data_IF_793236771351
#
_entry.id   IF_793236771351
#
_cell.length_a   1.000
_cell.length_b   1.000
_cell.length_c   1.000
_cell.angle_alpha   90.00
_cell.angle_beta   90.00
_cell.angle_gamma   90.00
#
_symmetry.space_group_name_H-M   'P 1'
#
loop_
_entity.id
_entity.type
_entity.pdbx_description
1 polymer ?
#
# COMPACT_ATOMS: atom_id res chain seq x y z
N UNK A 1 39.97 -14.45 -19.89
CA UNK A 1 39.39 -15.04 -18.64
C UNK A 1 37.88 -14.54 -18.29
N UNK A 2 37.22 -15.11 -18.28
CA UNK A 2 35.73 -15.29 -17.68
C UNK A 2 35.18 -15.74 -16.77
N UNK A 3 35.47 -14.28 -15.27
CA UNK A 3 35.33 -14.64 -13.98
C UNK A 3 33.82 -15.50 -14.10
N UNK A 4 33.70 -16.44 -13.10
CA UNK A 4 32.43 -17.18 -12.58
C UNK A 4 31.74 -16.57 -11.70
N UNK A 5 30.65 -15.61 -11.40
CA UNK A 5 30.24 -14.75 -10.73
C UNK A 5 29.17 -15.86 -10.23
N UNK A 6 29.30 -16.57 -9.14
CA UNK A 6 28.20 -16.76 -8.08
C UNK A 6 27.60 -16.11 -7.74
N UNK A 7 25.89 -15.89 -7.88
CA UNK A 7 24.78 -15.32 -7.45
C UNK A 7 23.98 -16.21 -5.98
N UNK A 8 23.98 -15.89 -5.18
CA UNK A 8 23.00 -16.54 -3.78
C UNK A 8 21.93 -16.66 -4.48
N UNK A 9 21.27 -17.88 -3.93
CA UNK A 9 20.14 -18.42 -4.16
C UNK A 9 18.85 -17.02 -3.88
N UNK A 10 19.37 -16.33 -3.33
CA UNK A 10 18.25 -15.02 -2.88
C UNK A 10 17.81 -14.04 -3.59
N UNK A 11 19.08 -14.35 -4.84
CA UNK A 11 18.93 -13.20 -5.88
C UNK A 11 18.16 -13.96 -7.27
N UNK A 12 18.40 -14.95 -7.50
CA UNK A 12 17.74 -15.64 -8.69
C UNK A 12 16.29 -16.53 -8.40
N UNK A 13 15.64 -16.36 -7.64
CA UNK A 13 14.11 -16.40 -7.77
C UNK A 13 13.50 -16.90 -6.78
N UNK A 14 12.18 -17.43 -6.87
CA UNK A 14 11.05 -17.95 -5.85
C UNK A 14 11.13 -19.03 -4.92
N UNK A 15 12.37 -19.54 -4.89
CA UNK A 15 12.64 -20.83 -4.38
C UNK A 15 12.19 -20.61 -2.52
N UNK A 16 11.72 -21.21 -1.84
CA UNK A 16 11.04 -21.18 -0.57
C UNK A 16 10.62 -20.07 0.19
N UNK A 17 9.68 -19.51 -0.70
CA UNK A 17 8.52 -18.54 -0.54
C UNK A 17 9.82 -16.83 -0.34
N UNK A 18 11.46 -16.65 -0.65
CA UNK A 18 11.83 -15.74 -0.70
C UNK A 18 11.72 -14.96 -1.76
N UNK A 19 11.07 -13.43 -1.99
CA UNK A 19 10.69 -12.73 -2.88
C UNK A 19 12.14 -11.84 -3.56
N UNK A 20 13.10 -11.66 -4.47
CA UNK A 20 14.03 -11.41 -4.70
C UNK A 20 13.60 -9.80 -4.84
N UNK A 21 14.84 -9.17 -4.65
CA UNK A 21 14.56 -7.60 -4.58
C UNK A 21 14.60 -6.96 -5.62
N UNK A 22 14.76 -7.38 -6.55
CA UNK A 22 14.03 -6.99 -7.97
C UNK A 22 12.10 -6.82 -8.25
N UNK A 23 11.75 -8.00 -7.30
CA UNK A 23 10.33 -8.01 -7.54
C UNK A 23 9.54 -8.05 -6.28
N UNK A 24 10.22 -7.03 -5.64
CA UNK A 24 9.57 -6.49 -4.40
C UNK A 24 8.94 -4.92 -5.11
N UNK A 25 7.77 -4.73 -4.04
CA UNK A 25 6.75 -3.84 -4.83
C UNK A 25 7.18 -2.34 -3.80
N UNK A 26 7.62 -0.96 -4.42
CA UNK A 26 7.88 0.03 -3.46
C UNK A 26 6.57 0.37 -2.96
N UNK A 27 5.97 0.84 -1.62
CA UNK A 27 4.48 1.05 -1.10
C UNK A 27 5.17 2.01 -0.44
N UNK A 28 4.18 3.33 -1.04
CA UNK A 28 3.69 4.20 -0.02
C UNK A 28 2.26 3.94 1.17
N UNK A 29 2.25 4.62 2.11
CA UNK A 29 1.42 4.54 3.50
C UNK A 29 0.66 5.77 3.24
N UNK A 30 -0.52 5.81 3.39
CA UNK A 30 -1.23 7.00 3.58
C UNK A 30 -2.33 6.88 5.03
N UNK A 31 -2.62 7.08 6.04
CA UNK A 31 -3.07 7.13 7.30
C UNK A 31 -2.36 6.19 7.82
N UNK A 32 -1.41 5.81 8.25
CA UNK A 32 -0.32 5.34 9.13
C UNK A 32 -0.07 5.19 10.27
N UNK A 33 -0.86 5.78 10.85
CA UNK A 33 -1.55 4.95 13.04
C UNK A 33 -2.91 3.95 12.81
N UNK A 34 -3.05 3.35 13.66
CA UNK A 34 -3.79 1.89 13.99
C UNK A 34 -4.04 1.36 13.10
N UNK A 35 -5.21 0.67 11.75
CA UNK A 35 -5.50 0.13 11.00
C UNK A 35 -4.33 0.05 9.87
N UNK A 36 -3.70 1.87 9.86
CA UNK A 36 -2.99 1.68 8.67
C UNK A 36 -1.28 1.06 8.86
N UNK A 37 -0.99 0.98 10.89
CA UNK A 37 0.15 0.45 10.75
C UNK A 37 0.16 -0.91 10.86
N UNK A 38 -1.35 -1.45 11.43
CA UNK A 38 -1.43 -2.95 10.60
C UNK A 38 -1.29 -3.41 9.51
N UNK A 39 -2.01 -2.68 8.33
CA UNK A 39 -1.43 -3.22 7.24
C UNK A 39 -0.09 -3.26 6.47
N UNK A 40 0.58 -2.35 7.38
CA UNK A 40 1.96 -1.79 7.11
C UNK A 40 2.60 -3.40 7.40
N UNK A 41 2.21 -3.66 8.69
CA UNK A 41 3.16 -4.84 9.46
C UNK A 41 2.57 -6.31 8.32
N UNK A 42 1.96 -6.29 7.77
CA UNK A 42 1.73 -7.43 7.10
C UNK A 42 2.20 -7.57 5.50
N UNK A 43 2.77 -6.26 5.45
CA UNK A 43 3.59 -6.59 3.88
C UNK A 43 4.86 -6.03 4.20
N UNK A 44 5.43 -5.53 5.39
CA UNK A 44 6.98 -4.73 5.05
C UNK A 44 7.76 -5.96 5.26
N UNK A 45 7.56 -7.37 5.61
CA UNK A 45 8.54 -8.43 5.64
C UNK A 45 8.89 -8.74 4.13
N UNK A 46 7.94 -8.44 3.11
CA UNK A 46 7.70 -9.08 1.44
C UNK A 46 8.05 -8.06 0.51
N UNK A 47 7.88 -6.68 1.01
CA UNK A 47 8.01 -5.45 0.07
C UNK A 47 8.67 -4.72 0.66
N UNK A 48 9.16 -3.45 0.09
CA UNK A 48 9.98 -1.70 0.38
C UNK A 48 8.38 -1.32 0.68
N UNK A 49 8.97 -0.85 1.90
CA UNK A 49 7.96 0.87 2.34
C UNK A 49 9.02 2.02 2.14
N UNK A 50 8.74 2.45 1.20
CA UNK A 50 9.53 3.70 0.64
C UNK A 50 8.73 4.97 1.23
N UNK A 51 7.21 4.96 1.29
CA UNK A 51 6.88 6.32 1.81
C UNK A 51 6.23 6.49 2.83
N UNK A 52 6.04 7.18 3.85
CA UNK A 52 4.60 7.35 4.89
C UNK A 52 4.67 8.56 5.05
N UNK A 53 2.68 8.43 4.86
CA UNK A 53 2.09 10.34 5.11
C UNK A 53 0.81 9.87 6.20
N UNK A 54 1.15 11.01 7.11
CA UNK A 54 0.17 10.91 8.17
C UNK A 54 0.16 12.69 8.64
N UNK A 55 -1.29 13.11 9.08
CA UNK A 55 -1.26 14.41 9.55
C UNK A 55 -1.23 14.33 10.95
N UNK A 56 -1.17 13.10 11.59
CA UNK A 56 -1.02 13.36 13.05
C UNK A 56 0.36 12.55 13.80
N UNK A 57 1.52 13.28 13.63
CA UNK A 57 2.93 12.84 13.56
C UNK A 57 3.22 12.62 14.99
N UNK A 58 1.85 12.74 15.83
CA UNK A 58 2.15 12.31 17.68
C UNK A 58 1.73 11.25 17.16
N UNK A 59 0.60 10.54 17.23
CA UNK A 59 -0.22 9.32 16.69
C UNK A 59 0.28 8.46 15.95
N UNK A 60 0.97 8.76 14.82
CA UNK A 60 2.25 8.14 14.21
C UNK A 60 3.50 7.94 14.38
N UNK A 61 4.06 8.49 15.16
CA UNK A 61 5.55 8.74 15.67
C UNK A 61 6.11 7.15 15.58
N UNK A 62 5.09 6.07 16.66
CA UNK A 62 5.95 4.75 16.56
C UNK A 62 6.27 4.19 15.28
N UNK A 63 5.52 4.38 14.31
CA UNK A 63 5.64 4.10 12.64
C UNK A 63 6.75 4.43 11.94
N UNK A 64 6.98 5.95 12.13
CA UNK A 64 8.08 6.49 11.65
C UNK A 64 9.65 6.14 12.07
N UNK A 65 9.25 5.68 13.48
CA UNK A 65 10.39 5.66 14.36
C UNK A 65 10.29 3.93 14.01
N UNK A 66 9.95 2.72 13.40
CA UNK A 66 10.06 1.46 13.13
C UNK A 66 10.40 1.62 11.75
N UNK A 67 9.95 2.47 10.85
CA UNK A 67 10.49 2.37 9.47
C UNK A 67 10.89 3.77 9.20
N UNK A 68 12.61 3.86 9.68
CA UNK A 68 13.27 5.15 9.46
C UNK A 68 13.76 5.91 7.98
N UNK A 69 14.03 4.12 7.60
CA UNK A 69 14.49 4.62 6.25
C UNK A 69 13.12 4.99 5.24
N UNK A 70 12.14 5.11 5.50
CA UNK A 70 11.20 5.54 4.42
C UNK A 70 10.98 6.97 4.75
N UNK A 71 10.49 7.83 3.41
CA UNK A 71 10.56 9.39 3.73
C UNK A 71 9.37 9.81 4.30
N UNK A 72 8.98 10.67 5.04
CA UNK A 72 7.95 10.69 5.86
C UNK A 72 7.21 12.43 5.21
N UNK A 73 5.79 12.33 5.21
CA UNK A 73 5.35 13.53 4.90
C UNK A 73 3.97 13.57 5.42
N UNK A 74 3.53 14.83 5.66
CA UNK A 74 2.23 15.40 6.24
C UNK A 74 1.30 15.55 4.99
N UNK A 75 1.20 16.01 3.99
CA UNK A 75 0.75 15.77 2.76
C UNK A 75 0.54 15.12 1.75
N UNK A 76 -0.29 13.76 1.53
CA UNK A 76 -0.24 12.99 0.62
C UNK A 76 0.16 13.37 -1.06
N UNK A 77 -0.40 14.70 -1.14
CA UNK A 77 0.17 15.04 -2.56
C UNK A 77 1.74 15.43 -2.56
N UNK A 78 1.94 15.62 -1.72
CA UNK A 78 3.67 16.14 -1.47
C UNK A 78 4.18 15.04 -1.97
N UNK A 79 3.90 13.54 -1.57
CA UNK A 79 4.35 12.53 -1.76
C UNK A 79 4.48 12.32 -2.95
N UNK A 80 2.98 12.35 -3.55
CA UNK A 80 3.19 11.98 -4.76
C UNK A 80 3.50 12.66 -5.76
N UNK A 81 3.66 13.80 -5.62
CA UNK A 81 4.87 14.84 -6.75
C UNK A 81 5.87 14.75 -6.44
N UNK A 82 6.88 13.94 -4.98
CA UNK A 82 7.97 14.05 -5.20
C UNK A 82 8.42 12.50 -5.69
N UNK A 83 7.69 11.47 -4.99
CA UNK A 83 8.15 9.95 -5.19
C UNK A 83 7.32 9.42 -6.14
N UNK A 84 6.19 9.97 -6.57
CA UNK A 84 5.25 8.79 -7.85
C UNK A 84 5.77 8.14 -8.61
N UNK A 85 7.72 8.43 -9.26
CA UNK A 85 7.84 7.80 -9.85
C UNK A 85 8.33 6.30 -9.45
N UNK A 86 8.78 6.61 -7.86
CA UNK A 86 9.19 5.39 -6.89
C UNK A 86 8.38 4.48 -6.21
N UNK A 87 6.98 4.55 -6.90
CA UNK A 87 5.89 4.07 -6.09
C UNK A 87 5.57 3.05 -6.73
N UNK A 88 5.54 2.13 -6.61
CA UNK A 88 4.23 0.92 -7.05
C UNK A 88 2.72 0.88 -6.61
N UNK A 89 2.65 0.74 -5.55
CA UNK A 89 1.43 0.75 -4.50
C UNK A 89 1.07 1.76 -3.96
N UNK A 90 0.02 1.81 -3.43
CA UNK A 90 -0.53 2.52 -2.25
C UNK A 90 -1.33 1.87 -1.18
N UNK A 91 -1.01 2.18 -0.01
CA UNK A 91 -1.75 2.07 1.45
C UNK A 91 -2.44 2.87 1.79
N UNK A 92 -3.74 2.91 1.63
CA UNK A 92 -4.43 4.10 2.25
C UNK A 92 -5.61 3.74 3.33
N UNK A 93 -5.96 4.19 4.79
CA UNK A 93 -6.33 3.63 5.70
C UNK A 93 -6.62 4.92 6.85
N UNK A 94 -6.96 6.22 5.67
CA UNK A 94 -6.94 7.55 6.53
C UNK A 94 -8.57 7.28 6.87
N UNK A 95 -9.05 8.60 7.17
CA UNK A 95 -10.32 8.94 7.52
C UNK A 95 -11.36 8.89 6.28
N UNK A 96 -12.44 8.08 6.84
CA UNK A 96 -13.12 7.45 5.63
C UNK A 96 -13.80 8.36 4.60
N UNK A 97 -13.76 9.64 4.61
CA UNK A 97 -14.35 10.88 3.41
C UNK A 97 -13.22 11.43 2.43
N UNK A 98 -11.66 10.47 3.30
CA UNK A 98 -10.71 10.88 2.18
C UNK A 98 -10.24 9.88 1.38
N UNK A 99 -10.73 8.65 1.98
CA UNK A 99 -10.00 7.43 1.21
C UNK A 99 -10.48 7.44 -0.75
N UNK A 100 -11.41 7.79 -0.79
CA UNK A 100 -11.98 8.47 -2.33
C UNK A 100 -10.75 9.13 -3.26
N UNK A 101 -10.71 9.87 -2.54
CA UNK A 101 -9.76 11.25 -3.10
C UNK A 101 -8.32 11.22 -3.31
N UNK A 102 -7.91 10.15 -2.36
CA UNK A 102 -6.35 9.69 -2.25
C UNK A 102 -6.13 8.37 -3.34
N UNK A 103 -7.11 7.85 -3.28
CA UNK A 103 -7.59 6.34 -4.05
C UNK A 103 -7.30 7.06 -5.54
N UNK A 104 -7.91 7.78 -5.89
CA UNK A 104 -8.57 8.76 -7.19
C UNK A 104 -7.33 8.52 -7.89
N UNK A 105 -6.34 9.90 -6.98
CA UNK A 105 -4.96 10.25 -7.45
C UNK A 105 -4.26 8.93 -7.78
N UNK A 106 -3.75 8.32 -6.95
CA UNK A 106 -3.04 7.12 -6.53
C UNK A 106 -3.11 6.36 -8.27
N UNK A 107 -4.90 6.50 -8.48
CA UNK A 107 -4.99 5.30 -9.59
C UNK A 107 -4.69 6.21 -10.97
N UNK A 108 -4.79 7.17 -10.81
CA UNK A 108 -4.43 8.04 -12.23
C UNK A 108 -3.31 8.26 -12.53
N UNK A 109 -2.19 8.21 -11.34
CA UNK A 109 -1.09 7.94 -11.39
C UNK A 109 -0.33 6.50 -11.39
N UNK A 110 -1.52 5.48 -12.24
CA UNK A 110 -0.96 4.46 -12.82
C UNK A 110 -0.55 3.40 -11.13
N UNK A 111 -0.42 4.10 -10.36
CA UNK A 111 -0.22 3.47 -8.84
C UNK A 111 -1.90 1.84 -8.64
N UNK A 112 -1.16 0.86 -7.77
CA UNK A 112 -1.82 -0.01 -7.34
C UNK A 112 -2.43 0.52 -6.30
N UNK A 113 -3.61 0.08 -5.79
CA UNK A 113 -4.19 0.47 -4.78
C UNK A 113 -4.70 -0.36 -3.65
N UNK A 114 -4.32 -0.64 -2.06
CA UNK A 114 -4.83 -0.83 -0.90
C UNK A 114 -5.76 -0.19 -0.13
N UNK A 115 -7.47 0.04 -0.07
CA UNK A 115 -7.70 1.09 0.45
C UNK A 115 -9.00 0.51 1.38
N UNK A 116 -8.35 0.90 2.49
CA UNK A 116 -9.63 0.44 3.59
C UNK A 116 -10.55 0.76 3.23
N UNK A 117 -11.52 0.00 4.85
CA UNK A 117 -13.33 -0.23 4.43
C UNK A 117 -14.15 1.10 5.37
N UNK A 118 -14.76 2.21 4.93
CA UNK A 118 -15.72 1.79 3.53
C UNK A 118 -14.64 2.45 2.10
N UNK A 119 -14.97 1.62 1.40
CA UNK A 119 -13.96 2.16 0.16
C UNK A 119 -14.07 3.60 -0.27
N UNK A 120 -15.52 4.49 0.07
CA UNK A 120 -15.87 5.84 -0.44
C UNK A 120 -17.03 6.35 1.06
N UNK A 121 -17.19 7.27 0.40
CA UNK A 121 -17.66 8.30 1.48
C UNK A 121 -19.22 8.25 0.42
N UNK A 122 -19.22 8.18 -0.40
CA UNK A 122 -20.80 8.62 -1.74
C UNK A 122 -20.46 7.35 -2.89
N UNK A 123 -21.88 7.66 -3.26
CA UNK A 123 -22.16 6.62 -4.32
C UNK A 123 -21.20 7.05 -5.69
N UNK A 124 -21.54 8.63 -5.79
CA UNK A 124 -20.72 9.12 -7.07
C UNK A 124 -19.01 8.64 -6.84
N UNK A 125 -18.48 8.65 -5.43
CA UNK A 125 -17.32 8.36 -5.49
C UNK A 125 -16.74 6.88 -5.89
N UNK A 126 -17.74 6.08 -5.40
CA UNK A 126 -17.68 4.59 -6.20
C UNK A 126 -17.82 4.26 -7.13
N UNK A 127 -18.59 5.21 -8.23
CA UNK A 127 -19.06 5.00 -9.18
C UNK A 127 -17.49 5.14 -10.19
N UNK A 128 -17.00 6.80 -9.44
CA UNK A 128 -15.73 7.30 -9.63
C UNK A 128 -14.52 6.28 -9.98
N UNK A 129 -14.48 5.73 -8.93
CA UNK A 129 -13.32 4.51 -8.59
C UNK A 129 -13.18 3.62 -9.73
N UNK A 130 -14.68 3.06 -10.27
CA UNK A 130 -14.61 2.09 -10.69
C UNK A 130 -14.72 2.16 -11.69
N UNK A 131 -14.81 3.61 -12.42
CA UNK A 131 -14.24 3.81 -13.77
C UNK A 131 -12.98 4.41 -13.98
N UNK A 132 -11.82 4.37 -13.01
CA UNK A 132 -10.75 4.96 -13.08
C UNK A 132 -9.56 3.35 -13.28
N UNK A 133 -10.75 2.17 -12.13
CA UNK A 133 -9.74 1.02 -12.10
C UNK A 133 -10.13 0.56 -13.50
N UNK A 134 -11.08 0.88 -13.97
CA UNK A 134 -11.35 -0.31 -15.79
C UNK A 134 -10.66 1.08 -16.71
N UNK A 135 -10.53 1.95 -16.70
CA UNK A 135 -9.51 3.13 -17.46
C UNK A 135 -7.76 2.75 -17.39
N UNK A 136 -7.62 2.86 -16.44
CA UNK A 136 -6.01 2.77 -15.69
C UNK A 136 -5.66 1.35 -15.82
N UNK A 137 -5.84 0.29 -15.26
CA UNK A 137 -5.81 -1.11 -15.81
C UNK A 137 -5.13 -1.36 -14.06
N UNK A 138 -5.03 -0.30 -13.20
CA UNK A 138 -4.63 -0.80 -12.02
C UNK A 138 -5.13 -1.52 -11.34
N UNK A 139 -4.15 -2.65 -10.16
CA UNK A 139 -4.85 -3.65 -9.41
C UNK A 139 -5.37 -2.61 -7.75
N UNK A 140 -6.68 -3.26 -8.10
CA UNK A 140 -7.39 -2.87 -6.77
C UNK A 140 -7.98 -3.53 -5.33
N UNK A 141 -7.93 -3.43 -4.10
CA UNK A 141 -8.39 -3.87 -3.15
C UNK A 141 -8.84 -3.23 -1.79
N UNK A 142 -10.26 -3.91 -1.66
CA UNK A 142 -10.43 -2.93 -0.37
C UNK A 142 -10.47 -4.00 0.96
N UNK A 143 -9.81 -3.15 1.62
CA UNK A 143 -9.37 -3.61 2.99
C UNK A 143 -11.02 -4.17 3.76
N UNK A 144 -11.35 -5.61 3.31
CA UNK A 144 -12.60 -6.14 4.00
C UNK A 144 -12.30 -7.29 4.85
N UNK A 145 -11.60 -6.80 6.28
CA UNK A 145 -10.98 -7.68 7.05
C UNK A 145 -12.19 -8.78 7.25
N UNK A 146 -13.31 -8.13 7.89
CA UNK A 146 -14.26 -8.74 8.55
C UNK A 146 -14.51 -9.91 7.66
N UNK A 147 -14.29 -9.73 6.00
CA UNK A 147 -15.25 -11.28 5.16
C UNK A 147 -14.33 -12.38 5.31
N UNK A 148 -12.91 -11.59 5.41
CA UNK A 148 -11.91 -12.62 5.26
C UNK A 148 -11.76 -13.63 6.15
N UNK A 149 -12.22 -13.54 7.36
CA UNK A 149 -12.23 -14.40 8.67
C UNK A 149 -13.03 -15.37 8.90
N UNK A 150 -12.07 -16.47 9.56
CA UNK A 150 -12.38 -17.83 9.76
C UNK A 150 -14.05 -17.83 10.52
N UNK A 151 -14.92 -16.76 11.45
CA UNK A 151 -15.58 -16.69 11.87
C UNK A 151 -16.97 -16.28 10.56
N UNK A 152 -16.94 -15.40 9.45
CA UNK A 152 -17.70 -15.50 8.40
C UNK A 152 -17.97 -17.09 7.79
N UNK A 153 -16.82 -17.64 7.47
CA UNK A 153 -16.95 -19.17 6.83
C UNK A 153 -17.84 -20.46 7.82
N UNK A 154 -17.60 -19.92 9.69
CA UNK A 154 -18.20 -20.80 10.03
C UNK A 154 -19.82 -20.23 11.02
N UNK A 155 -19.80 -19.11 9.99
CA UNK A 155 -20.96 -18.93 9.94
C UNK A 155 -22.14 -19.13 8.66
N UNK A 156 -21.41 -19.26 7.62
CA UNK A 156 -21.98 -19.59 6.69
C UNK A 156 -22.45 -21.19 6.57
N UNK A 157 -21.18 -21.96 7.00
CA UNK A 157 -21.09 -23.43 6.86
C UNK A 157 -22.64 -24.02 8.09
#
# INVERSE_FOLDING_TARGET
MAGLTIAPSSILGKSHGHVPPSDRLNIAAVGIGGMGHTNINHVKATENIVALCDVDWRYAKGVFDELPNAKKYWDYRKMYDEMGKDIDAVIIATADHTHAIITADAMTMGKHVYCQKPLTHSVYESRLLTRLAASTGVVTQMGNQGASAEGVRKVCE
#
